data_IF_089167903694
#
_entry.id   IF_089167903694
#
_cell.length_a   1.000
_cell.length_b   1.000
_cell.length_c   1.000
_cell.angle_alpha   90.00
_cell.angle_beta   90.00
_cell.angle_gamma   90.00
#
_symmetry.space_group_name_H-M   'P 1'
#
loop_
_entity.id
_entity.type
_entity.pdbx_description
1 polymer ?
#
# COMPACT_ATOMS: atom_id res chain seq x y z
N UNK A 1 8.20 -16.14 6.32
CA UNK A 1 7.15 -17.94 7.21
C UNK A 1 5.34 -17.40 6.75
N UNK A 2 4.83 -18.23 6.42
CA UNK A 2 3.77 -18.40 5.80
C UNK A 2 3.52 -19.30 6.80
N UNK A 3 2.17 -19.35 6.92
CA UNK A 3 1.03 -20.49 7.50
C UNK A 3 -0.24 -20.66 7.07
N UNK A 4 -0.23 -21.92 6.30
CA UNK A 4 -1.72 -21.81 5.34
C UNK A 4 -2.57 -23.70 5.88
N UNK A 5 -4.10 -22.94 5.57
CA UNK A 5 -4.47 -24.00 5.33
C UNK A 5 -4.66 -24.70 3.48
N UNK A 6 -4.55 -25.94 3.41
CA UNK A 6 -5.11 -26.27 2.00
C UNK A 6 -5.82 -28.11 1.26
N UNK A 7 -6.08 -27.87 0.91
CA UNK A 7 -7.01 -29.34 0.12
C UNK A 7 -6.25 -29.26 -1.18
N UNK A 8 -5.90 -30.30 -1.35
CA UNK A 8 -5.09 -30.71 -2.64
C UNK A 8 -5.38 -31.90 -3.26
N UNK A 9 -6.02 -31.91 -4.50
CA UNK A 9 -6.72 -32.39 -5.52
C UNK A 9 -6.07 -32.96 -7.24
N UNK A 10 -6.13 -33.80 -7.35
CA UNK A 10 -5.65 -34.62 -8.95
C UNK A 10 -6.82 -33.37 -9.59
N UNK A 11 -6.52 -32.82 -11.43
CA UNK A 11 -6.96 -32.24 -11.77
C UNK A 11 -8.21 -32.99 -12.58
N UNK A 12 -7.31 -34.11 -12.92
CA UNK A 12 -8.42 -34.92 -13.66
C UNK A 12 -9.38 -35.62 -13.21
N UNK A 13 -9.23 -36.18 -11.97
CA UNK A 13 -10.23 -37.01 -11.25
C UNK A 13 -10.91 -36.25 -10.05
N UNK A 14 -10.47 -35.13 -9.99
CA UNK A 14 -11.26 -34.55 -8.39
C UNK A 14 -10.62 -35.30 -7.73
N UNK A 15 -10.24 -36.24 -7.16
CA UNK A 15 -9.37 -37.26 -6.00
C UNK A 15 -8.81 -35.91 -5.03
N UNK A 16 -9.13 -35.90 -3.78
CA UNK A 16 -7.66 -35.75 -2.84
C UNK A 16 -7.25 -36.22 -2.41
N UNK A 17 -5.65 -35.72 -2.41
CA UNK A 17 -4.74 -36.23 -2.04
C UNK A 17 -3.36 -35.75 -0.61
N UNK A 18 -4.09 -34.91 -0.69
CA UNK A 18 -3.64 -34.33 0.69
C UNK A 18 -4.25 -33.26 1.60
N UNK A 19 -5.10 -32.80 2.70
CA UNK A 19 -5.62 -32.00 3.04
C UNK A 19 -5.33 -31.56 4.88
N UNK A 20 -5.00 -30.49 5.05
CA UNK A 20 -5.19 -30.03 6.27
C UNK A 20 -6.24 -29.91 6.98
N UNK A 21 -7.34 -29.75 6.74
CA UNK A 21 -8.37 -29.72 7.08
C UNK A 21 -8.94 -31.04 7.78
N UNK A 22 -8.53 -32.68 7.48
CA UNK A 22 -9.08 -33.70 7.84
C UNK A 22 -8.01 -33.52 9.47
N UNK A 23 -7.20 -32.92 9.67
CA UNK A 23 -5.67 -32.93 10.83
C UNK A 23 -6.19 -31.77 11.91
N UNK A 24 -7.19 -30.81 11.02
CA UNK A 24 -7.13 -28.79 11.54
C UNK A 24 -5.50 -28.34 12.17
N UNK A 25 -4.91 -28.98 11.31
CA UNK A 25 -3.57 -28.37 11.60
C UNK A 25 -3.15 -27.56 10.49
N UNK A 26 -2.00 -26.84 10.58
CA UNK A 26 -1.33 -25.37 9.95
C UNK A 26 -0.75 -26.16 9.30
N UNK A 27 -0.39 -26.10 7.76
CA UNK A 27 1.06 -26.56 7.22
C UNK A 27 2.05 -24.91 7.11
N UNK A 28 3.06 -25.04 7.95
CA UNK A 28 4.01 -23.91 7.83
C UNK A 28 5.00 -23.83 7.13
N UNK A 29 5.57 -23.43 6.39
CA UNK A 29 6.74 -23.44 5.79
C UNK A 29 7.21 -21.85 5.28
N UNK A 30 8.76 -21.66 4.46
CA UNK A 30 9.29 -20.56 4.37
C UNK A 30 9.20 -20.22 2.72
N UNK A 31 8.42 -19.45 2.64
CA UNK A 31 7.81 -19.10 1.13
C UNK A 31 9.36 -18.36 0.03
N UNK A 32 9.59 -19.10 -1.00
CA UNK A 32 10.99 -18.89 -1.81
C UNK A 32 12.02 -19.49 -1.29
N UNK A 33 12.21 -20.32 -0.58
CA UNK A 33 13.30 -21.00 -0.39
C UNK A 33 13.19 -22.38 -1.05
N UNK A 34 12.54 -22.55 -1.80
CA UNK A 34 12.34 -23.81 -3.10
C UNK A 34 12.38 -24.87 -1.90
N UNK A 35 11.62 -24.61 -0.95
CA UNK A 35 10.82 -26.13 0.12
C UNK A 35 9.91 -26.89 -0.54
N UNK A 36 9.03 -25.97 -0.79
CA UNK A 36 7.58 -26.44 -1.81
C UNK A 36 7.77 -26.44 -2.72
N UNK A 37 6.52 -26.73 -3.74
CA UNK A 37 6.45 -26.55 -5.22
C UNK A 37 6.24 -25.51 -5.97
N UNK A 38 7.00 -25.15 -6.83
CA UNK A 38 7.41 -23.83 -7.64
C UNK A 38 5.86 -23.03 -7.63
N UNK A 39 4.69 -23.71 -7.93
CA UNK A 39 3.52 -23.15 -7.72
C UNK A 39 3.24 -22.20 -6.89
N UNK A 40 3.68 -22.88 -5.37
CA UNK A 40 3.14 -22.69 -4.53
C UNK A 40 4.33 -21.27 -4.04
N UNK A 41 5.41 -21.27 -3.90
CA UNK A 41 6.27 -20.17 -3.84
C UNK A 41 6.16 -19.02 -4.89
N UNK A 42 5.40 -18.91 -6.11
CA UNK A 42 5.00 -17.97 -7.28
C UNK A 42 3.57 -17.18 -6.13
N UNK A 43 2.99 -18.30 -6.36
CA UNK A 43 1.28 -17.79 -5.87
C UNK A 43 1.06 -17.06 -4.69
N UNK A 44 1.39 -17.76 -3.14
CA UNK A 44 1.28 -17.51 -2.21
C UNK A 44 1.59 -16.29 -1.87
N UNK A 45 2.81 -15.42 -2.84
CA UNK A 45 3.57 -14.20 -2.46
C UNK A 45 2.95 -12.95 -3.18
N UNK A 46 1.73 -13.82 -3.38
CA UNK A 46 0.76 -12.38 -4.07
C UNK A 46 -0.80 -12.70 -3.79
N UNK A 47 -0.72 -13.49 -2.37
CA UNK A 47 -2.15 -13.31 -1.56
C UNK A 47 -1.89 -12.62 0.26
N UNK A 48 -3.04 -12.29 0.33
CA UNK A 48 -3.09 -11.11 1.26
C UNK A 48 -4.01 -12.63 2.85
N UNK A 49 -2.74 -12.31 3.98
CA UNK A 49 -3.28 -13.22 5.21
C UNK A 49 -5.09 -13.23 4.98
N UNK A 50 -5.83 -14.58 4.92
CA UNK A 50 -7.32 -14.42 5.49
C UNK A 50 -7.70 -14.68 3.82
N UNK A 51 -7.30 -14.71 3.07
CA UNK A 51 -7.49 -15.16 1.37
C UNK A 51 -7.17 -16.61 0.89
N UNK A 52 -8.55 -17.09 0.73
CA UNK A 52 -8.50 -18.51 0.00
C UNK A 52 -8.42 -18.43 -1.40
N UNK A 53 -7.47 -18.59 -2.59
CA UNK A 53 -7.19 -19.06 -3.60
C UNK A 53 -7.04 -20.45 -4.24
N UNK A 54 -7.51 -20.52 -5.34
CA UNK A 54 -7.60 -21.71 -6.26
C UNK A 54 -6.20 -22.19 -6.94
N UNK A 55 -5.81 -22.44 -6.83
CA UNK A 55 -4.36 -22.86 -7.49
C UNK A 55 -4.16 -24.07 -8.46
N UNK A 56 -3.96 -23.81 -9.82
CA UNK A 56 -4.32 -24.73 -10.71
C UNK A 56 -2.78 -25.02 -11.48
N UNK A 57 -1.56 -26.28 -10.76
CA UNK A 57 -0.19 -26.50 -11.06
C UNK A 57 0.03 -27.07 -12.10
N UNK A 58 0.40 -26.90 -13.01
CA UNK A 58 0.84 -27.85 -14.29
C UNK A 58 1.93 -28.18 -13.86
N UNK A 59 2.40 -29.70 -14.28
CA UNK A 59 3.15 -30.68 -13.92
C UNK A 59 4.64 -29.90 -13.35
N UNK A 60 5.43 -28.87 -14.26
CA UNK A 60 6.92 -28.58 -14.58
C UNK A 60 6.52 -27.62 -13.15
N UNK A 61 5.89 -27.06 -12.60
CA UNK A 61 5.33 -26.62 -11.23
C UNK A 61 4.75 -26.62 -9.97
N UNK A 62 5.03 -28.34 -10.26
CA UNK A 62 4.78 -28.95 -8.93
C UNK A 62 5.80 -30.45 -9.10
N UNK A 63 5.16 -31.75 -9.22
CA UNK A 63 6.07 -32.88 -9.37
C UNK A 63 6.67 -33.24 -10.54
N UNK A 64 6.40 -32.68 -11.47
CA UNK A 64 7.03 -33.30 -12.62
C UNK A 64 6.41 -34.32 -13.70
N UNK A 65 7.42 -35.41 -13.99
CA UNK A 65 7.26 -36.16 -14.35
C UNK A 65 7.89 -37.57 -13.40
N UNK A 66 8.75 -37.32 -11.96
CA UNK A 66 8.03 -38.12 -10.92
C UNK A 66 7.20 -38.22 -10.51
N UNK A 67 6.58 -37.72 -10.07
CA UNK A 67 4.65 -37.67 -9.37
C UNK A 67 5.59 -37.57 -8.09
N UNK A 68 4.64 -38.11 -7.31
CA UNK A 68 5.04 -38.43 -5.84
C UNK A 68 4.30 -39.84 -5.23
N UNK A 69 4.49 -40.73 -5.54
CA UNK A 69 4.18 -42.10 -5.07
C UNK A 69 3.26 -42.46 -3.47
N UNK A 70 2.70 -43.17 -3.68
CA UNK A 70 1.38 -43.74 -4.75
C UNK A 70 0.46 -42.51 -4.73
N UNK A 71 0.04 -41.14 -4.00
CA UNK A 71 -0.88 -40.56 -4.10
C UNK A 71 -0.86 -39.26 -5.74
N UNK A 72 0.38 -38.99 -5.96
CA UNK A 72 0.69 -37.99 -7.21
C UNK A 72 1.34 -38.85 -8.11
N UNK A 73 0.45 -39.30 -9.21
CA UNK A 73 1.00 -39.69 -10.62
C UNK A 73 2.15 -38.79 -11.51
N UNK A 74 3.26 -39.81 -12.13
CA UNK A 74 3.61 -38.32 -13.06
C UNK A 74 3.07 -37.80 -13.83
N UNK A 75 3.35 -36.60 -14.52
CA UNK A 75 3.04 -35.30 -14.88
C UNK A 75 1.44 -35.45 -15.12
N UNK A 76 1.37 -35.02 -13.55
CA UNK A 76 -0.13 -35.01 -12.67
C UNK A 76 -0.31 -33.27 -12.74
N UNK A 77 -1.14 -32.63 -13.34
CA UNK A 77 -1.50 -31.51 -12.97
C UNK A 77 -2.63 -31.31 -11.86
N UNK A 78 -2.47 -30.53 -10.77
CA UNK A 78 -2.97 -30.68 -9.26
C UNK A 78 -3.68 -29.24 -9.26
N UNK A 79 -4.69 -29.48 -8.59
CA UNK A 79 -5.51 -28.04 -8.46
C UNK A 79 -5.35 -27.83 -6.70
N UNK A 80 -4.73 -27.01 -6.02
CA UNK A 80 -4.85 -26.71 -4.59
C UNK A 80 -6.16 -25.73 -4.71
N UNK A 81 -6.85 -25.63 -3.07
CA UNK A 81 -7.25 -24.72 -2.42
C UNK A 81 -6.87 -24.20 -1.72
N UNK A 82 -6.22 -23.25 -0.81
CA UNK A 82 -5.30 -22.61 -0.09
C UNK A 82 -5.70 -21.38 0.65
N UNK A 83 -6.08 -21.35 1.71
CA UNK A 83 -6.15 -20.19 3.08
C UNK A 83 -4.48 -19.68 3.38
N UNK A 84 -4.26 -18.49 2.87
CA UNK A 84 -3.41 -18.00 3.91
C UNK A 84 -3.39 -17.58 4.98
N UNK A 85 -3.40 -18.42 6.27
CA UNK A 85 -3.54 -18.08 7.84
C UNK A 85 -2.73 -17.04 8.87
N UNK A 86 -1.46 -17.02 8.35
CA UNK A 86 -0.81 -16.06 9.30
C UNK A 86 0.76 -15.59 7.95
N UNK A 87 1.05 -14.72 8.09
CA UNK A 87 2.51 -14.22 6.93
C UNK A 87 3.39 -13.66 8.26
N UNK A 88 4.53 -14.46 8.40
CA UNK A 88 5.28 -13.99 9.41
C UNK A 88 6.76 -13.07 9.04
N UNK A 89 7.08 -11.98 9.02
CA UNK A 89 8.05 -11.82 8.70
C UNK A 89 9.46 -12.38 8.74
N UNK A 90 10.27 -13.00 8.33
CA UNK A 90 11.71 -13.62 8.52
C UNK A 90 12.53 -13.03 9.77
N UNK A 91 12.90 -13.37 11.20
CA UNK A 91 14.10 -12.74 11.90
C UNK A 91 15.05 -12.12 10.81
N UNK A 92 15.08 -10.91 10.82
CA UNK A 92 16.31 -10.45 9.84
C UNK A 92 16.36 -10.48 8.52
N UNK A 93 14.77 -10.71 7.74
CA UNK A 93 14.55 -9.89 6.88
C UNK A 93 14.58 -8.58 6.54
N UNK A 94 15.17 -7.83 5.96
CA UNK A 94 16.13 -6.53 5.80
C UNK A 94 14.99 -5.22 6.35
N UNK A 95 15.47 -4.44 7.40
CA UNK A 95 15.60 -3.20 7.53
C UNK A 95 15.13 -2.45 6.26
N UNK A 96 15.42 -2.78 5.38
CA UNK A 96 15.21 -2.02 4.27
C UNK A 96 14.14 -1.12 3.64
N UNK A 97 12.68 -2.33 3.45
CA UNK A 97 11.26 -1.61 3.67
C UNK A 97 10.97 -0.92 4.17
N UNK A 98 11.39 -0.82 5.48
CA UNK A 98 11.00 0.04 6.76
C UNK A 98 11.84 1.54 6.52
N UNK A 99 12.72 1.48 5.88
CA UNK A 99 14.06 2.31 5.42
C UNK A 99 13.12 3.14 4.13
N UNK A 100 12.49 2.72 3.10
CA UNK A 100 11.82 3.01 2.11
C UNK A 100 10.44 3.49 2.72
N UNK A 101 9.87 3.23 3.33
CA UNK A 101 8.35 3.41 3.47
C UNK A 101 8.79 5.04 4.64
N UNK A 102 9.42 5.05 6.08
CA UNK A 102 9.95 6.29 6.64
C UNK A 102 10.63 7.38 5.46
N UNK A 103 11.44 7.21 4.78
CA UNK A 103 11.39 8.18 3.22
C UNK A 103 10.48 8.82 2.77
N UNK A 104 9.38 7.86 2.51
CA UNK A 104 8.75 8.28 2.15
C UNK A 104 7.34 9.33 2.66
N UNK A 105 7.30 8.96 4.05
CA UNK A 105 6.54 9.51 5.04
C UNK A 105 7.14 11.02 5.68
N UNK A 106 8.83 10.93 5.49
CA UNK A 106 9.43 12.23 5.51
C UNK A 106 9.32 13.26 4.32
N UNK A 107 9.27 12.94 3.42
CA UNK A 107 9.27 13.53 1.97
C UNK A 107 7.51 14.12 2.07
N UNK A 108 6.59 13.12 2.22
CA UNK A 108 5.31 13.47 2.42
C UNK A 108 5.27 14.75 3.18
N UNK A 109 5.28 14.84 4.75
CA UNK A 109 5.44 15.55 5.48
C UNK A 109 5.94 16.93 5.65
N UNK A 110 7.13 16.83 4.88
CA UNK A 110 8.02 17.95 4.69
C UNK A 110 7.18 18.85 3.16
N UNK A 111 6.87 18.28 2.20
CA UNK A 111 5.80 18.93 1.36
C UNK A 111 4.61 19.13 1.89
N UNK A 112 3.87 18.52 2.84
CA UNK A 112 2.59 19.44 3.74
C UNK A 112 3.24 20.64 4.43
N UNK A 113 4.27 20.40 4.57
CA UNK A 113 4.66 21.69 5.77
C UNK A 113 5.23 22.89 5.26
N UNK A 114 5.67 22.38 3.52
CA UNK A 114 5.85 23.30 2.54
C UNK A 114 5.04 24.20 2.01
N UNK A 115 4.09 23.71 2.15
CA UNK A 115 2.72 24.36 1.03
C UNK A 115 1.67 24.47 2.35
N UNK A 116 1.93 24.03 3.78
CA UNK A 116 1.50 25.34 4.29
C UNK A 116 2.13 26.71 4.68
N UNK A 117 3.47 26.29 4.86
CA UNK A 117 4.26 27.62 4.96
C UNK A 117 4.34 29.25 3.68
N UNK A 118 3.92 28.10 2.44
CA UNK A 118 3.73 28.74 1.33
C UNK A 118 2.39 29.26 1.03
N UNK A 119 1.41 29.12 1.68
CA UNK A 119 -0.19 29.29 2.01
C UNK A 119 -0.28 30.50 2.80
N UNK A 120 0.48 30.56 3.91
CA UNK A 120 0.67 31.48 5.02
C UNK A 120 1.34 32.51 4.62
N UNK A 121 2.34 32.36 4.18
CA UNK A 121 3.42 33.59 3.34
C UNK A 121 2.04 34.84 2.41
N UNK A 122 1.90 33.57 1.78
CA UNK A 122 0.40 34.20 0.15
C UNK A 122 -0.86 35.15 1.39
N UNK A 123 -1.10 34.66 2.58
CA UNK A 123 -1.95 34.79 3.17
C UNK A 123 -1.42 36.41 3.54
N UNK A 124 -0.16 36.67 4.51
CA UNK A 124 0.53 37.35 5.08
C UNK A 124 0.71 38.47 4.03
N UNK A 125 1.30 38.48 2.72
CA UNK A 125 1.27 39.13 1.84
C UNK A 125 -0.07 39.72 1.00
N UNK A 126 -1.23 38.70 1.13
CA UNK A 126 -2.95 39.58 0.91
C UNK A 126 -3.31 40.12 1.50
N UNK A 127 -2.85 40.15 2.97
CA UNK A 127 -3.19 40.68 4.38
C UNK A 127 -2.40 42.03 4.34
N UNK A 128 -1.54 42.48 4.28
CA UNK A 128 -0.42 43.44 4.19
C UNK A 128 -0.83 44.43 2.73
N UNK A 129 -1.14 43.44 1.17
CA UNK A 129 -1.36 44.38 0.72
C UNK A 129 -3.26 44.96 0.63
N UNK A 130 -4.04 44.30 1.44
CA UNK A 130 -5.41 44.54 1.85
C UNK A 130 -5.25 46.06 2.45
N UNK A 131 -4.21 46.06 3.26
CA UNK A 131 -3.99 46.98 4.91
C UNK A 131 -3.20 47.91 4.06
N UNK A 132 -2.33 48.36 3.27
CA UNK A 132 -1.60 49.07 2.47
C UNK A 132 -2.62 49.94 1.24
N UNK A 133 -3.49 48.97 0.65
CA UNK A 133 -4.61 49.80 -0.08
C UNK A 133 -5.68 50.22 0.78
N UNK A 134 -5.90 50.23 1.83
CA UNK A 134 -7.02 50.53 2.70
C UNK A 134 -6.19 52.39 3.33
N UNK A 135 -5.01 52.22 3.77
CA UNK A 135 -4.14 53.19 3.85
C UNK A 135 -4.44 54.18 3.10
N UNK A 136 -4.04 53.93 1.58
CA UNK A 136 -3.80 54.85 0.41
C UNK A 136 -5.82 55.62 0.33
N UNK A 137 -6.32 54.52 1.25
CA UNK A 137 -8.05 55.43 0.42
C UNK A 137 -8.38 56.54 1.47
N UNK A 138 -8.26 56.10 3.01
CA UNK A 138 -7.92 56.69 4.04
C UNK A 138 -7.26 58.54 3.72
N UNK A 139 -6.11 58.11 3.46
CA UNK A 139 -5.05 59.50 3.18
C UNK A 139 -5.70 60.38 2.06
N UNK A 140 -6.70 59.53 1.19
CA UNK A 140 -7.28 60.53 0.37
C UNK A 140 -8.00 61.03 0.64
N UNK A 141 -9.42 60.70 1.59
CA UNK A 141 -10.28 61.01 1.84
C UNK A 141 -10.19 61.94 2.85
N UNK A 142 -8.86 62.41 3.89
CA UNK A 142 -8.44 63.30 4.76
C UNK A 142 -8.00 64.66 3.81
N UNK A 143 -7.31 64.67 2.88
CA UNK A 143 -7.19 65.12 2.26
C UNK A 143 -7.80 66.25 1.51
N UNK A 144 -9.28 65.55 1.08
CA UNK A 144 -10.67 66.03 0.48
C UNK A 144 -10.82 66.77 1.56
N UNK A 145 -10.87 66.70 2.86
CA UNK A 145 -11.73 66.75 4.06
C UNK A 145 -11.22 68.34 4.13
N UNK A 146 -10.03 68.56 4.24
CA UNK A 146 -8.93 69.97 4.21
C UNK A 146 -9.10 70.82 2.60
N UNK A 147 -9.44 70.65 1.77
CA UNK A 147 -9.79 71.49 0.62
C UNK A 147 -11.23 72.18 0.88
N UNK A 148 -11.94 71.60 1.69
CA UNK A 148 -13.39 71.86 1.70
C UNK A 148 -13.65 73.31 2.57
N UNK A 149 -12.64 74.01 2.93
CA UNK A 149 -12.36 75.02 3.83
C UNK A 149 -11.58 76.31 3.96
N UNK A 150 -12.39 76.73 2.43
CA UNK A 150 -11.62 77.81 1.70
C UNK A 150 -12.29 78.67 0.58
N UNK A 151 -13.44 78.79 0.84
CA UNK A 151 -14.00 79.99 -0.17
C UNK A 151 -15.06 80.90 0.86
N UNK A 152 -14.58 80.97 1.52
CA UNK A 152 -16.01 82.46 2.27
C UNK A 152 -15.13 83.84 1.78
N UNK A 153 -16.04 84.54 1.17
CA UNK A 153 -15.94 85.96 0.98
C UNK A 153 -15.85 86.74 -0.95
N UNK A 154 -16.15 87.40 -1.08
CA UNK A 154 -16.29 88.22 -2.01
C UNK A 154 -17.34 88.43 -2.92
N UNK A 155 -18.25 89.23 -3.24
CA UNK A 155 -18.90 90.50 -2.79
C UNK A 155 -20.55 90.31 -3.24
#
# INVERSE_FOLDING_TARGET
FVAVHYEGTLAETGEVFDSTHEDNTVFSFEIGSGTVIKAWDIALRTMKVGEVAKITCKPDYAYGSAGSPPEIPPNATLVFEVELVACRPRKGASLSSVSDEKARLLELKKQREMIAASKEEEKKKREEAKAAAAARIQAKLESKKHQGKGKGKAK
#
